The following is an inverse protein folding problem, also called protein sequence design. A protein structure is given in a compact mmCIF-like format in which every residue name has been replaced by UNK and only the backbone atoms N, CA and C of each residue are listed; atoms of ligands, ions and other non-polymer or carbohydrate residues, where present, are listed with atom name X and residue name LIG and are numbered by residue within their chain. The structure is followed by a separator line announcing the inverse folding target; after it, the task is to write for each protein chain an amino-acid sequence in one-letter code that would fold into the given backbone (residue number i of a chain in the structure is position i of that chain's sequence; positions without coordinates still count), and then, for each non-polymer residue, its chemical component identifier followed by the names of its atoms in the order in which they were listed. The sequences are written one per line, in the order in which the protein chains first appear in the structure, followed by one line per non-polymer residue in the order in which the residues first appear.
data_IF_898563962479
#
_entry.id   IF_898563962479
#
_cell.length_a   1.000
_cell.length_b   1.000
_cell.length_c   1.000
_cell.angle_alpha   90.00
_cell.angle_beta   90.00
_cell.angle_gamma   90.00
#
_symmetry.space_group_name_H-M   'P 1'
#
loop_
_entity.id
_entity.type
_entity.pdbx_description
1 polymer ?
#
# COMPACT_ATOMS: atom_id res chain seq x y z
N UNK A 1 8.19 -4.31 -16.89
CA UNK A 1 6.17 -4.67 -17.05
C UNK A 1 5.29 -3.56 -15.77
N UNK A 2 4.08 -2.97 -16.37
CA UNK A 2 3.66 -2.23 -14.95
C UNK A 2 2.86 -3.10 -14.27
N UNK A 3 3.28 -3.47 -13.21
CA UNK A 3 2.56 -4.27 -12.11
C UNK A 3 2.60 -3.31 -11.06
N UNK A 4 0.89 -3.11 -10.47
CA UNK A 4 0.98 -2.27 -9.38
C UNK A 4 0.35 -3.37 -8.18
N UNK A 5 0.74 -1.87 -7.32
CA UNK A 5 0.60 -2.94 -5.46
C UNK A 5 -0.14 -1.69 -5.28
N UNK A 6 -1.46 -2.39 -4.83
CA UNK A 6 -2.58 -1.90 -4.04
C UNK A 6 -2.48 -1.84 -2.76
N UNK A 7 -1.88 -0.55 -1.69
CA UNK A 7 -2.09 -1.22 -0.17
C UNK A 7 -3.62 -0.93 0.27
N UNK A 8 -3.92 -1.27 1.16
CA UNK A 8 -5.08 -1.56 1.92
C UNK A 8 -4.42 -1.07 3.35
N UNK A 9 -4.71 0.38 4.18
CA UNK A 9 -3.92 0.52 5.14
C UNK A 9 -4.86 0.61 6.48
N UNK A 10 -4.40 -0.11 7.55
CA UNK A 10 -4.64 -0.09 8.19
C UNK A 10 -3.69 -0.22 9.97
N UNK A 11 -4.18 0.58 11.31
CA UNK A 11 -3.23 0.64 12.42
C UNK A 11 -2.45 -0.71 12.44
N UNK A 12 -3.20 -1.89 12.43
CA UNK A 12 -2.58 -3.28 12.85
C UNK A 12 -2.12 -4.17 11.74
N UNK A 13 -3.03 -4.41 10.68
CA UNK A 13 -3.21 -5.16 9.39
C UNK A 13 -2.81 -4.39 8.29
N UNK A 14 -2.01 -4.28 7.52
CA UNK A 14 -2.28 -4.04 6.13
C UNK A 14 -2.21 -5.04 5.44
N UNK A 15 -3.54 -4.61 4.08
CA UNK A 15 -3.50 -5.91 3.41
C UNK A 15 -2.86 -5.45 1.95
N UNK A 16 -2.24 -6.19 0.85
CA UNK A 16 -1.66 -5.99 -0.28
C UNK A 16 -2.40 -7.02 -1.07
N UNK A 17 -2.50 -6.32 -2.31
CA UNK A 17 -3.30 -6.33 -3.71
C UNK A 17 -2.15 -5.98 -5.01
N UNK A 18 -2.22 -7.27 -5.35
CA UNK A 18 -1.33 -6.73 -6.94
C UNK A 18 -1.80 -6.85 -7.95
N UNK A 19 -1.65 -5.92 -8.88
CA UNK A 19 -2.57 -6.17 -10.22
C UNK A 19 -1.06 -6.20 -11.29
N UNK A 20 -1.32 -7.58 -11.78
CA UNK A 20 -0.24 -7.92 -12.70
C UNK A 20 -0.21 -7.04 -14.00
N UNK A 21 0.42 -6.79 -15.08
CA UNK A 21 0.34 -6.09 -15.89
C UNK A 21 -0.19 -7.67 -17.48
N UNK A 22 -0.70 -8.26 -17.44
CA UNK A 22 -0.94 -9.17 -18.01
C UNK A 22 -2.13 -10.08 -17.92
N UNK A 23 -2.81 -9.23 -16.74
CA UNK A 23 -3.85 -9.80 -15.39
C UNK A 23 -4.75 -8.60 -15.97
N UNK A 24 -6.52 -8.84 -16.01
CA UNK A 24 -7.13 -7.64 -16.12
C UNK A 24 -7.76 -7.49 -14.47
N UNK A 25 -7.46 -8.48 -13.73
CA UNK A 25 -7.88 -8.17 -12.78
C UNK A 25 -6.84 -8.44 -11.43
N UNK A 26 -7.15 -7.42 -10.36
CA UNK A 26 -6.14 -7.41 -9.11
C UNK A 26 -6.25 -8.74 -8.12
N UNK A 27 -5.34 -9.53 -7.74
CA UNK A 27 -5.81 -10.19 -6.27
C UNK A 27 -5.17 -10.47 -5.22
N UNK A 28 -5.62 -10.76 -4.52
CA UNK A 28 -5.45 -10.17 -2.86
C UNK A 28 -3.63 -11.22 -2.83
N UNK A 29 -2.81 -10.34 -2.42
CA UNK A 29 -1.47 -10.84 -2.42
C UNK A 29 -1.07 -11.32 -1.01
N UNK A 30 -1.26 -10.79 0.38
CA UNK A 30 -0.65 -10.90 1.70
C UNK A 30 -1.50 -10.06 2.75
N UNK A 31 -1.45 -10.08 3.73
CA UNK A 31 -2.28 -9.34 4.58
C UNK A 31 -0.24 -9.19 5.88
N UNK A 32 0.03 -8.01 6.40
CA UNK A 32 0.78 -7.79 7.09
C UNK A 32 0.41 -7.28 8.42
N UNK A 33 0.92 -7.82 9.41
CA UNK A 33 0.69 -7.84 10.88
C UNK A 33 1.82 -6.91 11.64
N UNK A 34 1.77 -5.32 11.22
CA UNK A 34 2.55 -4.99 11.38
C UNK A 34 2.90 -4.82 13.22
N UNK A 35 2.31 -5.77 13.91
CA UNK A 35 3.19 -5.65 15.21
C UNK A 35 4.00 -6.89 15.40
N UNK A 36 3.70 -7.72 14.29
CA UNK A 36 4.85 -8.93 14.48
C UNK A 36 6.08 -8.82 13.45
N UNK A 37 5.65 -7.66 11.90
CA UNK A 37 6.46 -8.03 10.98
C UNK A 37 6.63 -6.11 10.50
N UNK A 38 8.00 -5.93 10.34
CA UNK A 38 8.63 -4.82 9.60
C UNK A 38 8.12 -4.74 8.72
N UNK A 39 7.07 -3.31 8.35
CA UNK A 39 5.75 -3.21 6.79
C UNK A 39 6.86 -2.77 5.89
N UNK A 40 7.95 -1.85 6.33
CA UNK A 40 8.76 -1.32 5.13
C UNK A 40 9.48 -2.47 4.57
N UNK A 41 10.43 -3.86 5.42
CA UNK A 41 10.67 -4.65 5.19
C UNK A 41 10.13 -5.82 4.05
N UNK A 42 8.77 -5.70 4.46
CA UNK A 42 7.59 -6.44 3.69
C UNK A 42 7.42 -5.53 2.42
N UNK A 43 7.31 -4.62 2.18
CA UNK A 43 6.74 -3.44 0.96
C UNK A 43 8.34 -3.96 -0.13
N UNK A 44 9.50 -3.71 1.03
CA UNK A 44 10.75 -3.56 0.13
C UNK A 44 10.73 -5.45 -0.70
N UNK A 45 10.53 -5.84 -0.10
CA UNK A 45 10.25 -6.95 -0.30
C UNK A 45 9.53 -7.48 -1.65
N UNK A 46 8.21 -7.12 -1.59
CA UNK A 46 7.21 -7.65 -2.27
C UNK A 46 7.71 -6.66 -3.63
N UNK A 47 7.90 -5.36 -3.34
CA UNK A 47 8.23 -4.22 -4.50
C UNK A 47 9.45 -5.33 -5.40
N UNK A 48 10.38 -5.69 -4.90
CA UNK A 48 11.29 -6.33 -5.74
C UNK A 48 10.48 -7.63 -5.86
N UNK A 49 10.07 -8.38 -5.91
CA UNK A 49 10.26 -9.65 -6.37
C UNK A 49 8.90 -9.81 -7.37
N UNK A 50 8.17 -8.57 -7.27
CA UNK A 50 6.86 -8.52 -7.98
C UNK A 50 6.94 -7.56 -8.99
N UNK A 51 8.00 -6.94 -9.26
CA UNK A 51 8.56 -5.68 -10.23
C UNK A 51 7.53 -4.86 -10.45
N UNK A 52 7.17 -4.54 -8.85
CA UNK A 52 6.50 -3.12 -8.64
C UNK A 52 6.61 -2.11 -9.55
N UNK A 53 5.84 -1.56 -10.18
CA UNK A 53 6.51 0.02 -11.13
C UNK A 53 5.48 1.01 -10.25
N UNK A 54 4.32 0.76 -9.59
CA UNK A 54 3.70 1.74 -8.79
C UNK A 54 3.05 1.70 -7.40
N UNK A 55 2.16 2.36 -6.77
CA UNK A 55 2.18 1.82 -5.67
C UNK A 55 0.46 2.82 -5.78
N UNK A 56 -0.87 2.21 -5.11
CA UNK A 56 -2.18 2.71 -5.20
C UNK A 56 -2.12 2.20 -3.74
N UNK A 57 -2.93 3.51 -3.15
CA UNK A 57 -3.13 3.23 -1.82
C UNK A 57 -4.73 4.01 -1.65
N UNK A 58 -5.45 2.87 -0.61
CA UNK A 58 -7.05 3.38 -0.70
C UNK A 58 -6.66 4.71 0.45
N UNK A 59 -7.58 5.45 -0.03
CA UNK A 59 -8.06 6.69 1.21
C UNK A 59 -9.05 6.76 2.10
N UNK A 60 -9.40 5.99 3.00
CA UNK A 60 -10.71 5.97 3.79
C UNK A 60 -11.29 7.16 4.22
N UNK A 61 -12.46 7.39 3.03
CA UNK A 61 -13.53 8.68 3.63
C UNK A 61 -14.60 8.89 4.80
N UNK A 62 -15.17 9.43 5.81
CA UNK A 62 -15.82 9.76 6.82
C UNK A 62 -17.11 9.50 6.19
N UNK A 63 -17.72 8.73 6.74
CA UNK A 63 -19.20 8.84 6.29
C UNK A 63 -20.15 10.46 5.90
N UNK A 64 -19.23 11.40 6.40
CA UNK A 64 -20.00 12.82 6.16
C UNK A 64 -18.84 13.91 5.31
N UNK A 65 -18.32 12.80 4.43
CA UNK A 65 -17.20 13.21 3.59
C UNK A 65 -15.93 14.03 3.84
N UNK A 66 -15.82 14.14 5.55
CA UNK A 66 -14.68 14.40 5.81
C UNK A 66 -13.46 13.55 6.46
N UNK A 67 -12.24 13.78 6.46
CA UNK A 67 -11.07 13.11 6.67
C UNK A 67 -11.31 12.54 7.92
N UNK A 68 -11.30 11.27 7.70
CA UNK A 68 -11.60 10.46 9.20
C UNK A 68 -9.94 10.62 9.76
N UNK A 69 -9.80 9.40 10.90
CA UNK A 69 -8.81 9.36 11.63
C UNK A 69 -7.44 8.65 10.58
N UNK A 70 -7.95 7.66 10.37
CA UNK A 70 -7.30 7.02 8.99
C UNK A 70 -7.17 7.48 8.20
N UNK A 71 -8.04 8.40 7.62
CA UNK A 71 -7.24 9.34 6.70
C UNK A 71 -6.01 10.24 6.90
N UNK A 72 -5.86 10.46 8.32
CA UNK A 72 -4.84 11.59 8.39
C UNK A 72 -3.34 10.17 9.12
N UNK A 73 -3.79 9.18 9.25
CA UNK A 73 -2.43 8.03 9.08
C UNK A 73 -1.88 7.49 7.95
N UNK A 74 -2.92 7.61 6.80
CA UNK A 74 -2.60 7.02 5.71
C UNK A 74 -1.70 8.37 4.78
N UNK A 75 -2.44 8.99 5.29
CA UNK A 75 -1.24 10.64 4.82
C UNK A 75 0.03 10.73 5.52
N UNK A 76 0.16 10.20 7.11
CA UNK A 76 0.96 10.10 7.57
C UNK A 76 2.15 8.95 6.94
N UNK A 77 1.71 8.47 7.09
CA UNK A 77 1.93 6.82 6.17
C UNK A 77 3.00 7.05 4.78
N UNK A 78 2.23 8.16 3.95
CA UNK A 78 2.63 8.47 2.37
C UNK A 78 4.20 8.94 2.70
N UNK A 79 3.76 10.39 3.36
CA UNK A 79 4.96 11.24 3.36
C UNK A 79 6.09 10.90 4.39
N UNK A 80 5.94 10.29 5.46
CA UNK A 80 6.94 10.02 6.71
C UNK A 80 7.40 8.20 5.76
N UNK A 81 6.90 7.55 5.72
CA UNK A 81 7.40 6.00 5.01
C UNK A 81 7.43 5.76 3.45
N UNK A 82 6.36 5.99 3.12
CA UNK A 82 6.64 5.63 1.52
C UNK A 82 7.23 6.47 0.47
N UNK A 83 7.14 7.86 0.54
CA UNK A 83 7.95 8.68 -0.26
C UNK A 83 9.79 8.94 0.33
N UNK A 84 9.71 7.84 1.62
CA UNK A 84 11.09 8.28 1.94
C UNK A 84 11.52 6.86 1.66
N UNK A 85 11.05 6.03 1.19
CA UNK A 85 11.64 4.80 1.11
C UNK A 85 11.49 3.94 -0.89
N UNK A 86 10.93 4.65 -0.91
CA UNK A 86 10.43 4.53 -2.39
C UNK A 86 10.79 5.52 -3.24
N UNK A 87 11.26 4.98 -4.86
CA UNK A 87 11.22 6.36 -5.84
C UNK A 87 9.63 6.11 -6.67
N UNK A 88 9.49 5.02 -6.76
CA UNK A 88 8.20 4.86 -7.58
C UNK A 88 7.05 5.67 -7.56
N UNK A 89 6.24 6.08 -8.13
CA UNK A 89 5.04 7.01 -8.23
C UNK A 89 3.92 5.96 -7.40
N UNK A 90 3.13 7.12 -5.99
CA UNK A 90 2.53 6.85 -5.45
C UNK A 90 1.43 7.32 -5.35
N UNK A 91 -0.35 6.80 -5.88
CA UNK A 91 -1.11 7.19 -5.99
C UNK A 91 -2.24 7.46 -4.94
#
# INVERSE_FOLDING_TARGET
MNNLLGIDFGERFVGLAIKKSNLSIPYAHKIIDVKKNNLITELIDTIEKEDITKIIIGYPIGLSNNPSRMSKLVDIFIECELKVNFDIPIK
#
